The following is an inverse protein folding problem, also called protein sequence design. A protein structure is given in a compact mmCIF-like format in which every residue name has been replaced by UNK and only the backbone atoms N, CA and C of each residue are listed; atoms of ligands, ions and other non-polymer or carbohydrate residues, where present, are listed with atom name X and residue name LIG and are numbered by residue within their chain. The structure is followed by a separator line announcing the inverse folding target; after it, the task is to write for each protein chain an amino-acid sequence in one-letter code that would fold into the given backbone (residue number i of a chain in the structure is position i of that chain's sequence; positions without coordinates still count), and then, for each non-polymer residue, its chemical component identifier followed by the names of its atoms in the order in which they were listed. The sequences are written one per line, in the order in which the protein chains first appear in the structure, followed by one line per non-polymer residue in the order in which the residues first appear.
data_IF_779387900434
#
_entry.id   IF_779387900434
#
_cell.length_a   1.000
_cell.length_b   1.000
_cell.length_c   1.000
_cell.angle_alpha   90.00
_cell.angle_beta   90.00
_cell.angle_gamma   90.00
#
_symmetry.space_group_name_H-M   'P 1'
#
loop_
_entity.id
_entity.type
_entity.pdbx_description
1 polymer ?
#
# COMPACT_ATOMS: atom_id res chain seq x y z
N UNK A 1 5.31 -12.36 -7.17
CA UNK A 1 4.50 -11.91 -5.94
C UNK A 1 3.21 -10.79 -6.19
N UNK A 2 2.26 -10.81 -4.89
CA UNK A 2 1.03 -9.93 -4.74
C UNK A 2 -0.10 -10.34 -3.90
N UNK A 3 -1.17 -10.00 -4.36
CA UNK A 3 -2.28 -9.91 -4.27
C UNK A 3 -3.21 -11.33 -4.66
N UNK A 4 -3.58 -12.00 -4.08
CA UNK A 4 -4.42 -13.20 -4.88
C UNK A 4 -5.90 -13.15 -5.26
N UNK A 5 -6.18 -11.66 -4.47
CA UNK A 5 -7.59 -11.30 -4.44
C UNK A 5 -8.13 -9.56 -4.60
N UNK A 6 -8.02 -8.98 -3.62
CA UNK A 6 -8.38 -7.83 -3.54
C UNK A 6 -7.27 -7.27 -4.01
N UNK A 7 -7.19 -6.12 -4.57
CA UNK A 7 -5.68 -4.95 -4.81
C UNK A 7 -6.02 -4.03 -3.40
N UNK A 8 -5.05 -3.53 -3.17
CA UNK A 8 -4.59 -3.16 -1.79
C UNK A 8 -5.20 -1.33 -2.22
N UNK A 9 -5.33 -1.21 -3.19
CA UNK A 9 -5.70 0.66 -3.43
C UNK A 9 -7.16 0.07 -3.34
N UNK A 10 -7.83 -1.02 -3.84
CA UNK A 10 -9.35 -1.22 -3.96
C UNK A 10 -9.52 -1.51 -2.23
N UNK A 11 -8.77 -2.05 -1.55
CA UNK A 11 -8.94 -1.80 0.16
C UNK A 11 -9.09 -0.50 0.68
N UNK A 12 -7.94 0.30 0.53
CA UNK A 12 -7.97 1.34 0.87
C UNK A 12 -9.36 2.45 0.42
N UNK A 13 -10.01 2.03 -0.43
CA UNK A 13 -10.75 2.89 -1.71
C UNK A 13 -12.01 2.34 -0.44
N UNK A 14 -12.17 1.32 -0.17
CA UNK A 14 -13.39 0.59 0.29
C UNK A 14 -13.54 1.12 2.06
N UNK A 15 -12.51 0.92 2.53
CA UNK A 15 -12.25 2.08 4.08
C UNK A 15 -12.42 2.90 3.97
N UNK A 16 -12.05 3.99 3.07
CA UNK A 16 -12.24 5.49 2.64
C UNK A 16 -13.84 5.88 2.36
N UNK A 17 -14.53 4.76 1.58
CA UNK A 17 -15.85 4.59 1.33
C UNK A 17 -16.54 4.37 2.62
N UNK A 18 -16.41 3.35 3.17
CA UNK A 18 -17.08 3.33 5.28
C UNK A 18 -16.75 4.50 5.74
N UNK A 19 -15.83 5.52 5.62
CA UNK A 19 -15.51 6.70 6.49
C UNK A 19 -16.16 7.86 5.50
N UNK A 20 -17.07 7.75 4.46
CA UNK A 20 -17.33 8.67 3.86
C UNK A 20 -16.35 9.48 3.28
N UNK A 21 -15.01 9.10 2.97
CA UNK A 21 -14.15 10.24 2.06
C UNK A 21 -14.00 10.00 0.56
N UNK A 22 -13.89 11.25 -0.20
CA UNK A 22 -14.04 11.47 -1.60
C UNK A 22 -12.58 9.66 -2.38
N UNK A 23 -13.30 9.39 -3.43
CA UNK A 23 -12.92 8.52 -4.46
C UNK A 23 -11.86 9.35 -5.21
N UNK A 24 -10.73 8.80 -5.98
CA UNK A 24 -9.64 7.74 -4.76
C UNK A 24 -9.46 8.58 -3.22
N UNK A 25 -9.61 7.35 -2.96
CA UNK A 25 -9.71 7.94 -1.07
C UNK A 25 -8.08 8.09 -0.57
N UNK A 26 -7.25 7.62 -1.44
CA UNK A 26 -6.26 6.92 -0.65
C UNK A 26 -5.30 8.18 0.20
N UNK A 27 -5.10 9.14 -0.40
CA UNK A 27 -4.29 10.32 0.32
C UNK A 27 -5.81 10.71 1.64
N UNK A 28 -6.81 10.92 1.17
CA UNK A 28 -7.52 11.24 2.39
C UNK A 28 -7.50 10.83 3.44
N UNK A 29 -7.32 8.74 2.96
CA UNK A 29 -7.34 7.87 3.97
C UNK A 29 -6.08 8.32 4.87
N UNK A 30 -5.03 8.45 4.14
CA UNK A 30 -3.34 8.81 4.82
C UNK A 30 -3.45 9.91 5.92
N UNK A 31 -4.19 11.16 5.22
CA UNK A 31 -4.09 12.47 5.96
C UNK A 31 -4.96 12.20 7.24
N UNK A 32 -5.98 11.53 7.30
CA UNK A 32 -6.88 11.06 8.16
C UNK A 32 -6.09 10.39 9.37
N UNK A 33 -5.21 9.22 8.86
CA UNK A 33 -4.32 8.62 9.35
C UNK A 33 -3.18 8.76 10.22
N UNK A 34 -2.94 10.00 9.56
CA UNK A 34 -1.67 10.96 10.07
C UNK A 34 -1.95 11.55 11.72
N UNK A 35 -3.27 11.59 11.56
CA UNK A 35 -3.88 12.14 12.75
C UNK A 35 -4.20 10.95 13.89
N UNK A 36 -3.91 9.59 13.80
CA UNK A 36 -4.56 8.63 14.99
C UNK A 36 -2.47 8.20 15.51
N UNK A 37 -2.87 8.23 16.76
CA UNK A 37 -2.54 7.04 17.37
C UNK A 37 -1.32 6.06 16.82
N UNK A 38 -0.51 5.70 16.59
CA UNK A 38 0.53 4.29 16.13
C UNK A 38 -0.44 3.20 16.87
N UNK A 39 -0.76 2.71 15.92
CA UNK A 39 -1.72 0.82 15.97
C UNK A 39 -0.82 0.19 14.76
N UNK A 40 -1.22 -1.50 15.50
CA UNK A 40 -1.00 -2.42 14.74
C UNK A 40 -1.83 -2.96 14.14
N UNK A 41 -1.96 -2.49 12.56
CA UNK A 41 -2.46 -3.10 11.70
C UNK A 41 -2.96 -4.71 11.40
N UNK A 42 -3.78 -5.44 10.96
CA UNK A 42 -3.55 -6.75 10.99
C UNK A 42 -2.97 -7.42 10.41
N UNK A 43 -1.88 -8.58 10.50
CA UNK A 43 -0.85 -9.39 9.59
C UNK A 43 -1.50 -10.21 8.98
N UNK A 44 -1.22 -10.49 7.74
CA UNK A 44 -1.59 -11.16 6.91
C UNK A 44 -0.26 -12.29 6.71
N UNK A 45 -0.87 -13.76 6.41
CA UNK A 45 -0.37 -15.00 6.22
C UNK A 45 0.28 -14.23 4.38
N UNK A 46 1.82 -14.66 4.56
CA UNK A 46 2.39 -14.36 3.25
C UNK A 46 3.37 -15.70 2.85
N UNK A 47 2.51 -16.31 1.39
CA UNK A 47 3.63 -17.47 0.75
C UNK A 47 3.83 -17.23 -0.74
N UNK A 48 5.36 -17.40 -0.99
CA UNK A 48 5.68 -17.50 -2.23
C UNK A 48 5.51 -15.87 -2.13
N UNK A 49 5.85 -14.77 -1.54
CA UNK A 49 5.26 -13.25 -2.00
C UNK A 49 3.75 -12.96 -2.39
N UNK A 50 2.98 -14.26 -2.28
CA UNK A 50 1.55 -13.87 -2.53
C UNK A 50 0.51 -13.77 -0.74
N UNK A 51 -0.65 -12.89 -1.00
CA UNK A 51 -1.29 -13.04 0.29
C UNK A 51 -2.54 -11.91 -0.29
N UNK A 52 -3.65 -12.74 0.45
CA UNK A 52 -5.27 -12.37 0.44
C UNK A 52 -5.27 -11.24 1.41
N UNK A 53 -5.99 -10.16 0.57
CA UNK A 53 -6.65 -8.70 1.11
C UNK A 53 -7.98 -8.88 1.56
N UNK A 54 -8.52 -10.02 1.36
CA UNK A 54 -10.48 -10.66 1.66
C UNK A 54 -10.48 -10.41 2.87
N UNK A 55 -9.60 -11.51 3.30
CA UNK A 55 -9.85 -11.84 4.69
C UNK A 55 -9.77 -10.36 5.56
N UNK A 56 -8.77 -9.60 4.85
CA UNK A 56 -8.10 -8.82 5.70
C UNK A 56 -9.30 -7.41 5.62
N UNK A 57 -10.42 -7.09 4.54
CA UNK A 57 -11.58 -6.10 4.48
C UNK A 57 -12.25 -6.10 5.87
N UNK A 58 -12.60 -7.82 6.14
CA UNK A 58 -13.27 -8.05 6.90
C UNK A 58 -12.95 -7.47 8.63
N UNK A 59 -11.39 -7.50 8.79
CA UNK A 59 -11.29 -6.98 10.14
C UNK A 59 -11.01 -5.30 9.95
N UNK A 60 -11.12 -4.67 8.51
CA UNK A 60 -10.94 -3.70 8.54
C UNK A 60 -12.97 -2.99 9.06
N UNK A 61 -13.90 -3.73 7.97
CA UNK A 61 -15.10 -3.43 8.28
C UNK A 61 -15.19 -3.79 9.84
N UNK A 62 -14.97 -5.02 10.54
CA UNK A 62 -14.94 -4.84 11.93
C UNK A 62 -14.51 -4.05 12.75
N UNK A 63 -13.24 -3.29 12.54
CA UNK A 63 -12.16 -2.16 12.73
C UNK A 63 -13.39 -0.82 13.25
N UNK A 64 -14.38 -0.56 12.34
CA UNK A 64 -15.01 0.07 11.96
C UNK A 64 -16.25 0.31 13.05
N UNK A 65 -16.58 -0.53 13.75
CA UNK A 65 -17.55 -0.84 14.37
C UNK A 65 -17.19 -0.11 15.86
N UNK A 66 -16.45 -0.29 15.95
CA UNK A 66 -15.80 -0.11 17.49
C UNK A 66 -14.84 1.13 17.46
N UNK A 67 -14.35 1.21 16.37
CA UNK A 67 -13.18 2.44 16.17
C UNK A 67 -13.50 3.73 15.66
N UNK A 68 -12.73 4.89 16.43
CA UNK A 68 -12.43 6.21 15.99
C UNK A 68 -12.39 6.08 13.85
N UNK A 69 -12.81 6.98 13.53
CA UNK A 69 -12.17 7.26 12.02
C UNK A 69 -10.91 7.17 11.62
N UNK A 70 -10.68 7.75 12.65
CA UNK A 70 -8.47 7.74 12.48
C UNK A 70 -7.99 6.50 12.80
N UNK A 71 -8.21 6.02 13.34
CA UNK A 71 -8.01 4.74 14.28
C UNK A 71 -8.16 3.55 13.03
N UNK A 72 -9.55 3.58 12.72
CA UNK A 72 -10.28 2.31 11.03
C UNK A 72 -8.89 2.92 10.20
N UNK A 73 -8.55 4.26 9.74
CA UNK A 73 -7.86 4.86 8.48
C UNK A 73 -6.41 4.12 8.59
N UNK A 74 -6.05 4.59 10.00
CA UNK A 74 -4.01 4.28 10.31
C UNK A 74 -4.63 2.46 10.46
N UNK A 75 -5.47 1.27 10.70
CA UNK A 75 -5.39 0.13 11.03
C UNK A 75 -5.14 -0.36 9.47
N UNK A 76 -6.35 0.30 8.86
CA UNK A 76 -5.99 -0.21 7.04
C UNK A 76 -4.51 0.26 6.55
N UNK A 77 -3.88 1.21 6.55
CA UNK A 77 -3.12 1.70 5.96
C UNK A 77 -1.45 0.86 6.90
N UNK A 78 -1.65 0.20 7.57
CA UNK A 78 -0.99 -0.78 8.53
C UNK A 78 -1.47 -1.62 8.28
N UNK A 79 -2.09 -2.47 7.86
CA UNK A 79 -2.31 -3.31 7.24
C UNK A 79 -1.95 -3.83 5.92
N UNK A 80 -1.79 -2.92 4.99
CA UNK A 80 -1.44 -2.55 3.88
C UNK A 80 0.17 -3.06 3.93
N UNK A 81 0.74 -1.94 4.45
CA UNK A 81 2.19 -2.28 5.25
C UNK A 81 2.84 -3.57 5.25
N UNK A 82 2.06 -4.05 6.44
CA UNK A 82 2.21 -5.52 6.73
C UNK A 82 2.11 -6.61 5.68
N UNK A 83 1.60 -6.56 4.46
CA UNK A 83 1.27 -7.14 3.70
C UNK A 83 2.50 -6.99 3.18
N UNK A 84 2.69 -5.76 2.29
CA UNK A 84 3.78 -5.20 1.46
C UNK A 84 5.31 -5.71 2.38
N UNK A 85 5.46 -5.58 2.91
CA UNK A 85 6.67 -5.54 4.18
C UNK A 85 7.09 -6.91 3.71
N UNK A 86 6.13 -7.84 4.61
CA UNK A 86 6.33 -9.22 4.59
C UNK A 86 6.29 -10.08 2.93
N UNK A 87 6.05 -9.76 2.02
CA UNK A 87 5.98 -9.99 0.21
C UNK A 87 7.12 -9.65 0.05
N UNK A 88 7.74 -8.54 0.44
CA UNK A 88 8.84 -7.95 0.14
C UNK A 88 10.22 -8.76 0.59
N UNK A 89 9.72 -9.00 1.74
CA UNK A 89 11.46 -9.54 3.08
C UNK A 89 11.27 -11.01 1.92
N UNK A 90 9.94 -11.46 1.72
CA UNK A 90 10.46 -13.28 1.31
C UNK A 90 10.64 -13.12 -0.08
N UNK A 91 10.81 -11.75 -1.19
CA UNK A 91 11.21 -11.45 -2.36
C UNK A 91 12.72 -11.33 -2.24
N UNK A 92 13.18 -11.01 -1.14
CA UNK A 92 14.65 -10.25 -0.98
C UNK A 92 15.36 -11.73 -0.59
N UNK A 93 14.62 -12.73 -0.11
CA UNK A 93 15.37 -13.72 0.33
C UNK A 93 15.75 -14.96 -1.00
N UNK A 94 15.14 -14.72 -1.92
CA UNK A 94 15.02 -14.78 -3.37
C UNK A 94 16.18 -13.99 -4.29
N UNK A 95 15.82 -12.86 -4.37
CA UNK A 95 16.66 -11.92 -5.11
C UNK A 95 17.16 -10.85 -4.18
N UNK A 96 18.38 -10.84 -4.16
CA UNK A 96 19.25 -9.67 -3.69
C UNK A 96 19.39 -8.56 -4.38
N UNK A 97 18.49 -7.46 -4.53
CA UNK A 97 18.53 -6.40 -5.32
C UNK A 97 17.86 -5.51 -4.25
N UNK A 98 18.23 -4.15 -4.85
CA UNK A 98 17.60 -3.03 -4.34
C UNK A 98 16.49 -2.75 -4.45
N UNK A 99 14.97 -2.41 -3.52
CA UNK A 99 14.08 -2.31 -3.59
C UNK A 99 13.56 -1.23 -4.86
N UNK A 100 12.49 -0.92 -5.57
CA UNK A 100 11.91 -0.07 -5.79
C UNK A 100 10.63 -0.14 -5.62
N UNK A 101 9.70 1.33 -5.19
CA UNK A 101 8.25 1.54 -4.97
C UNK A 101 8.05 2.35 -5.74
N UNK A 102 7.03 1.91 -6.06
CA UNK A 102 5.98 2.96 -7.26
C UNK A 102 4.55 2.47 -6.80
N UNK A 103 3.84 3.62 -7.87
CA UNK A 103 2.26 3.55 -7.97
C UNK A 103 1.49 3.95 -6.75
N UNK A 104 0.01 4.21 -6.88
CA UNK A 104 -0.47 4.89 -6.22
C UNK A 104 -0.66 4.69 -4.37
N UNK A 105 -0.66 3.20 -3.95
CA UNK A 105 -0.69 2.78 -2.78
C UNK A 105 1.06 3.21 -1.79
N UNK A 106 1.61 3.34 -2.58
CA UNK A 106 3.36 3.81 -2.22
C UNK A 106 3.69 5.48 -2.29
N UNK A 107 2.15 6.17 -2.58
CA UNK A 107 2.68 7.35 -2.32
C UNK A 107 2.18 7.56 -0.94
N UNK A 108 1.90 6.98 -0.27
CA UNK A 108 1.07 7.00 1.61
C UNK A 108 2.46 7.30 2.01
N UNK A 109 2.37 8.11 3.24
CA UNK A 109 3.45 8.79 4.11
C UNK A 109 3.37 7.19 4.64
N UNK A 110 2.34 7.01 5.08
CA UNK A 110 2.39 5.40 6.37
C UNK A 110 3.48 4.58 6.17
N UNK A 111 2.98 4.01 5.15
CA UNK A 111 3.46 3.03 4.04
C UNK A 111 5.01 3.17 3.63
N UNK A 112 4.93 4.05 3.34
CA UNK A 112 6.77 4.98 2.95
C UNK A 112 7.27 4.87 4.27
N UNK A 113 6.99 4.99 5.33
CA UNK A 113 7.56 5.56 6.53
C UNK A 113 7.73 3.97 7.29
N UNK A 114 7.06 3.03 7.02
CA UNK A 114 7.31 1.95 7.57
C UNK A 114 8.37 1.00 6.82
N UNK A 115 8.04 1.06 5.30
CA UNK A 115 8.94 0.90 4.08
C UNK A 115 10.22 0.77 4.92
N UNK A 116 10.87 2.19 5.14
CA UNK A 116 12.16 2.72 5.36
C UNK A 116 12.53 2.69 6.55
N UNK A 117 11.64 2.01 7.87
CA UNK A 117 12.20 1.77 8.84
C UNK A 117 12.35 0.17 9.10
N UNK A 118 11.96 -0.58 7.60
CA UNK A 118 12.14 -1.87 7.66
C UNK A 118 13.40 -2.25 6.98
N UNK A 119 13.50 -1.33 5.65
CA UNK A 119 14.55 -1.98 4.82
C UNK A 119 16.23 -0.92 4.75
N UNK A 120 15.23 0.45 5.07
CA UNK A 120 16.84 1.47 5.17
C UNK A 120 17.21 2.57 3.64
N UNK A 121 18.01 2.64 3.43
CA UNK A 121 18.67 2.60 1.97
C UNK A 121 18.90 1.76 1.21
N UNK A 122 18.00 0.91 1.55
CA UNK A 122 17.91 0.10 -0.17
C UNK A 122 16.86 -0.16 -0.35
N UNK A 123 15.82 0.90 -0.15
CA UNK A 123 14.48 1.02 -0.48
C UNK A 123 14.44 2.49 -1.42
N UNK A 124 13.77 2.73 -2.67
CA UNK A 124 13.32 3.67 -3.17
C UNK A 124 12.35 3.86 -3.74
N UNK A 125 11.37 5.06 -3.72
CA UNK A 125 10.20 5.55 -3.92
C UNK A 125 10.15 6.42 -5.44
N UNK A 126 9.37 6.09 -6.14
CA UNK A 126 8.87 7.03 -7.59
C UNK A 126 8.45 8.22 -6.51
N UNK A 127 8.99 9.17 -7.32
CA UNK A 127 7.78 10.69 -7.04
C UNK A 127 6.32 10.29 -6.97
N UNK A 128 5.77 11.19 -6.03
CA UNK A 128 3.98 10.52 -5.42
C UNK A 128 3.05 11.05 -7.04
N UNK A 129 3.27 12.43 -7.27
CA UNK A 129 3.27 12.79 -9.06
C UNK A 129 3.37 11.92 -10.16
N UNK A 130 4.19 11.13 -10.20
CA UNK A 130 4.73 10.13 -11.09
C UNK A 130 3.58 8.32 -10.56
N UNK A 131 3.62 8.37 -9.23
CA UNK A 131 3.21 6.83 -8.89
C UNK A 131 1.68 6.79 -9.50
N UNK A 132 0.85 8.12 -9.50
CA UNK A 132 -0.67 7.20 -9.65
C UNK A 132 -0.71 6.67 -11.07
N UNK A 133 -1.16 7.72 -11.92
CA UNK A 133 -1.23 7.08 -13.33
C UNK A 133 0.01 6.86 -14.56
N UNK A 134 0.22 5.81 -14.86
CA UNK A 134 1.57 5.14 -15.44
C UNK A 134 1.28 5.84 -17.18
N UNK A 135 0.58 6.81 -17.56
CA UNK A 135 0.14 6.81 -18.98
C UNK A 135 1.41 7.49 -19.63
N UNK A 136 2.14 8.46 -18.91
CA UNK A 136 3.64 9.08 -19.10
C UNK A 136 4.71 7.68 -19.76
N UNK A 137 4.88 6.98 -18.41
CA UNK A 137 5.74 6.27 -18.17
C UNK A 137 5.68 4.74 -19.58
N UNK A 138 4.54 4.70 -20.15
CA UNK A 138 3.59 3.91 -20.83
C UNK A 138 3.96 4.51 -22.08
N UNK A 139 4.04 5.79 -22.75
CA UNK A 139 4.38 6.56 -23.54
C UNK A 139 5.91 6.65 -24.09
N UNK A 140 6.58 7.00 -22.91
CA UNK A 140 8.09 7.21 -22.85
C UNK A 140 8.74 5.57 -23.45
N UNK A 141 7.72 4.47 -22.98
CA UNK A 141 8.22 3.46 -23.81
C UNK A 141 8.38 2.85 -25.16
N UNK A 142 7.11 3.08 -25.34
CA UNK A 142 6.33 3.62 -26.49
C UNK A 142 7.58 3.98 -27.75
N UNK A 143 7.96 5.32 -27.41
CA UNK A 143 9.14 6.38 -27.94
C UNK A 143 10.39 5.58 -27.95
N UNK A 144 10.92 5.18 -27.10
CA UNK A 144 12.18 4.23 -27.17
C UNK A 144 12.02 3.19 -27.76
N UNK A 145 10.15 2.74 -27.75
CA UNK A 145 10.73 1.17 -29.23
C UNK A 145 10.47 1.11 -30.24
N UNK A 146 9.88 2.59 -30.58
CA UNK A 146 9.75 3.23 -32.06
C UNK A 146 10.84 3.80 -32.45
N UNK A 147 11.80 4.15 -31.83
CA UNK A 147 13.19 4.98 -32.01
C UNK A 147 14.30 3.55 -32.49
N UNK A 148 14.02 2.16 -32.57
CA UNK A 148 14.78 1.08 -32.77
C UNK A 148 14.29 0.62 -33.97
#
# INVERSE_FOLDING_TARGET
GGTTDLAAGQLLDRAGNLLGLPFPSGGALDALALTAEPEKGFKPKVNECKFSLSGMQNQVENKFKTAEPKQMARFALETVANAVIKATEQAREQYHCPILCAGGVMASQIIRARMNKRFGGEVSFAEPTLSGDNAVGVAVLAAKLCNR
#
